data_IF_160331442122
#
_entry.id   IF_160331442122
#
_cell.length_a   1.000
_cell.length_b   1.000
_cell.length_c   1.000
_cell.angle_alpha   90.00
_cell.angle_beta   90.00
_cell.angle_gamma   90.00
#
_symmetry.space_group_name_H-M   'P 1'
#
loop_
_entity.id
_entity.type
_entity.pdbx_description
1 polymer ?
#
# COMPACT_ATOMS: atom_id res chain seq x y z
N UNK A 1 -23.25 5.17 47.95
CA UNK A 1 -23.01 4.60 46.51
C UNK A 1 -22.34 4.78 46.35
N UNK A 2 -21.58 3.77 45.67
CA UNK A 2 -19.88 3.89 44.98
C UNK A 2 -19.49 3.42 44.19
N UNK A 3 -19.55 4.05 42.96
CA UNK A 3 -18.84 3.37 41.63
C UNK A 3 -18.49 4.31 40.42
N UNK A 4 -17.04 4.51 41.18
CA UNK A 4 -15.78 4.85 40.27
C UNK A 4 -15.30 4.08 39.41
N UNK A 5 -15.39 3.90 38.15
CA UNK A 5 -15.01 2.80 37.37
C UNK A 5 -13.23 3.45 37.40
N UNK A 6 -12.24 2.86 38.09
CA UNK A 6 -10.89 2.77 37.43
C UNK A 6 -11.08 2.01 36.06
N UNK A 7 -11.08 3.08 34.86
CA UNK A 7 -10.38 2.35 34.08
C UNK A 7 -8.88 2.25 33.72
N UNK A 8 -8.65 1.30 34.55
CA UNK A 8 -7.01 0.65 34.65
C UNK A 8 -6.25 0.79 33.30
N UNK A 9 -5.58 1.97 32.95
CA UNK A 9 -5.02 1.84 31.62
C UNK A 9 -3.62 1.54 32.35
N UNK A 10 -3.51 0.24 31.79
CA UNK A 10 -2.74 -1.08 31.71
C UNK A 10 -1.21 -0.42 30.84
N UNK A 11 -1.00 0.95 31.19
CA UNK A 11 0.63 1.34 30.61
C UNK A 11 1.56 0.47 30.22
N UNK A 12 1.91 -0.62 29.36
CA UNK A 12 2.53 -1.42 29.40
C UNK A 12 4.33 -0.66 29.38
N UNK A 13 4.93 -1.15 30.48
CA UNK A 13 5.88 -0.51 31.57
C UNK A 13 7.16 -0.60 30.17
N UNK A 14 7.28 0.60 29.46
CA UNK A 14 8.49 0.69 29.18
C UNK A 14 9.09 -0.03 28.00
N UNK A 15 7.89 -0.39 26.81
CA UNK A 15 8.25 -1.06 25.21
C UNK A 15 9.40 -0.09 24.40
N UNK A 16 10.66 0.03 24.49
CA UNK A 16 11.99 0.53 23.83
C UNK A 16 11.49 0.71 22.16
N UNK A 17 11.48 1.72 21.72
CA UNK A 17 12.42 1.66 20.41
C UNK A 17 13.12 0.49 19.98
N UNK A 18 12.97 0.02 18.85
CA UNK A 18 14.79 -1.07 18.67
C UNK A 18 14.35 -1.30 17.45
N UNK A 19 15.44 -1.72 16.98
CA UNK A 19 15.77 -1.57 15.30
C UNK A 19 14.62 -2.57 14.06
N UNK A 20 14.07 -4.06 15.30
CA UNK A 20 13.53 -4.65 14.83
C UNK A 20 12.20 -4.43 15.10
N UNK A 21 11.26 -3.29 15.62
CA UNK A 21 9.70 -2.14 15.61
C UNK A 21 10.20 -1.63 14.20
N UNK A 22 11.39 -0.96 13.84
CA UNK A 22 11.37 -0.32 12.92
C UNK A 22 11.34 -0.74 11.86
N UNK A 23 11.97 -2.20 11.70
CA UNK A 23 11.68 -2.64 10.48
C UNK A 23 10.17 -3.01 9.61
N UNK A 24 9.73 -3.63 11.56
CA UNK A 24 8.47 -4.11 11.03
C UNK A 24 7.51 -2.75 10.80
N UNK A 25 7.59 -1.64 11.51
CA UNK A 25 6.90 -0.18 10.92
C UNK A 25 7.28 -0.41 9.34
N UNK A 26 8.56 -0.10 8.70
CA UNK A 26 8.58 -0.03 7.67
C UNK A 26 7.58 -1.32 6.28
N UNK A 27 7.61 -2.50 6.78
CA UNK A 27 6.79 -3.94 6.43
C UNK A 27 5.75 -3.21 6.20
N UNK A 28 4.71 -3.07 7.13
CA UNK A 28 3.24 -2.31 7.57
C UNK A 28 3.27 -0.42 6.91
N UNK A 29 4.49 0.43 6.53
CA UNK A 29 4.40 1.24 5.44
C UNK A 29 3.98 0.97 3.76
N UNK A 30 5.17 -0.43 3.53
CA UNK A 30 4.85 -0.88 2.42
C UNK A 30 3.81 -1.53 2.23
N UNK A 31 3.10 -2.41 3.05
CA UNK A 31 1.81 -3.44 3.04
C UNK A 31 0.31 -1.69 2.92
N UNK A 32 0.54 -0.71 3.75
CA UNK A 32 -0.54 0.03 3.45
C UNK A 32 -0.38 0.86 2.05
N UNK A 33 1.14 0.90 1.55
CA UNK A 33 0.99 1.74 0.14
C UNK A 33 0.61 0.62 -0.93
N UNK A 34 0.66 -0.45 -0.75
CA UNK A 34 0.11 -1.30 -1.67
C UNK A 34 -1.61 -1.53 -1.73
N UNK A 35 -2.16 -1.09 -0.67
CA UNK A 35 -3.34 -1.10 -0.20
C UNK A 35 -3.93 0.24 -0.51
N UNK A 36 -3.25 1.13 -0.70
CA UNK A 36 -3.68 2.20 -0.93
C UNK A 36 -4.19 3.09 -2.83
N UNK A 37 -2.95 2.12 -3.01
CA UNK A 37 -2.51 2.07 -4.70
C UNK A 37 -3.94 1.11 -5.10
N UNK A 38 -3.89 -0.41 -4.65
CA UNK A 38 -5.22 -1.20 -5.32
C UNK A 38 -6.20 -0.75 -5.25
N UNK A 39 -6.62 0.04 -3.87
CA UNK A 39 -7.74 0.97 -3.72
C UNK A 39 -8.03 1.99 -4.50
N UNK A 40 -6.63 2.75 -4.98
CA UNK A 40 -7.23 4.09 -5.84
C UNK A 40 -7.35 3.61 -7.55
N UNK A 41 -6.92 2.55 -7.74
CA UNK A 41 -6.61 1.68 -9.05
C UNK A 41 -8.25 1.16 -8.90
N UNK A 42 -8.67 0.76 -7.77
CA UNK A 42 -10.11 0.18 -8.13
C UNK A 42 -10.95 1.02 -8.39
N UNK A 43 -11.17 2.27 -7.20
CA UNK A 43 -11.92 3.34 -7.24
C UNK A 43 -12.02 4.00 -8.95
N UNK A 44 -10.83 4.31 -9.55
CA UNK A 44 -10.90 4.85 -10.75
C UNK A 44 -11.60 4.10 -12.07
N UNK A 45 -11.20 2.78 -11.59
CA UNK A 45 -12.08 1.68 -12.66
C UNK A 45 -13.16 1.56 -12.50
N UNK A 46 -14.11 1.20 -11.51
CA UNK A 46 -15.36 1.79 -11.28
C UNK A 46 -16.40 2.94 -11.39
N UNK A 47 -15.79 3.57 -10.90
CA UNK A 47 -16.05 5.49 -11.61
C UNK A 47 -16.01 5.86 -12.44
N UNK A 48 -15.43 5.22 -13.43
CA UNK A 48 -15.45 5.64 -14.99
C UNK A 48 -16.62 4.60 -15.51
N UNK A 49 -16.44 3.17 -15.24
CA UNK A 49 -17.72 2.82 -15.79
C UNK A 49 -18.93 3.32 -14.92
N UNK A 50 -19.02 3.83 -14.58
CA UNK A 50 -20.22 4.16 -13.50
C UNK A 50 -20.95 5.71 -14.45
N UNK A 51 -19.73 6.13 -14.21
CA UNK A 51 -20.00 8.00 -15.01
C UNK A 51 -20.28 7.69 -16.62
N UNK A 52 -19.66 6.28 -17.56
CA UNK A 52 -19.74 6.06 -18.81
C UNK A 52 -21.29 5.45 -19.11
N UNK A 53 -21.51 4.80 -18.32
CA UNK A 53 -23.06 4.19 -18.44
C UNK A 53 -24.19 4.87 -17.67
N UNK A 54 -23.91 5.71 -16.77
CA UNK A 54 -24.90 6.93 -16.36
C UNK A 54 -24.96 7.98 -17.87
N UNK A 55 -23.71 8.20 -18.09
CA UNK A 55 -23.71 9.12 -19.67
C UNK A 55 -24.45 8.91 -20.61
N UNK A 56 -24.06 7.66 -21.25
CA UNK A 56 -24.76 6.82 -22.43
C UNK A 56 -26.19 6.84 -21.97
N UNK A 57 -26.57 6.36 -20.91
CA UNK A 57 -28.11 6.05 -20.48
C UNK A 57 -28.89 7.36 -20.28
N UNK A 58 -28.45 8.74 -20.37
CA UNK A 58 -28.94 9.93 -20.09
C UNK A 58 -28.77 10.34 -21.48
N UNK A 59 -28.19 10.46 -22.20
CA UNK A 59 -27.85 10.80 -23.84
C UNK A 59 -29.20 9.95 -24.49
N UNK A 60 -29.06 8.93 -24.01
CA UNK A 60 -30.63 8.31 -24.77
C UNK A 60 -32.04 8.80 -24.35
N UNK A 61 -32.23 9.02 -23.14
CA UNK A 61 -33.47 9.59 -22.48
C UNK A 61 -33.21 10.98 -23.27
N UNK A 62 -32.64 11.72 -23.19
CA UNK A 62 -32.75 12.47 -24.05
C UNK A 62 -32.79 12.65 -25.56
N UNK A 63 -32.13 12.22 -26.55
CA UNK A 63 -32.26 11.75 -27.48
C UNK A 63 -33.71 11.50 -28.10
N UNK A 64 -34.69 10.16 -26.87
CA UNK A 64 -35.42 9.49 -26.78
C UNK A 64 -36.56 10.98 -26.99
N UNK A 65 -36.25 11.72 -25.73
CA UNK A 65 -37.30 12.96 -25.21
C UNK A 65 -37.63 13.74 -26.86
N UNK A 66 -36.61 14.36 -27.13
CA UNK A 66 -36.38 15.01 -28.52
C UNK A 66 -37.09 14.19 -29.94
N UNK A 67 -36.89 13.13 -30.04
CA UNK A 67 -37.67 12.28 -30.85
C UNK A 67 -39.24 12.00 -30.86
N UNK A 68 -39.56 11.72 -29.51
CA UNK A 68 -40.67 12.18 -29.26
C UNK A 68 -41.62 13.45 -29.38
N UNK A 69 -40.92 14.78 -29.10
CA UNK A 69 -41.59 16.34 -29.66
C UNK A 69 -41.92 16.36 -31.23
N UNK A 70 -40.31 15.02 -32.15
CA UNK A 70 -40.76 15.65 -33.69
C UNK A 70 -41.86 14.69 -33.85
N UNK A 71 -41.99 13.57 -33.44
CA UNK A 71 -43.31 12.98 -34.08
C UNK A 71 -44.56 13.55 -33.49
N UNK A 72 -44.21 14.06 -32.46
CA UNK A 72 -45.79 14.73 -31.80
C UNK A 72 -46.27 15.97 -33.05
N UNK A 73 -45.01 16.35 -34.05
CA UNK A 73 -45.83 17.52 -34.81
C UNK A 73 -45.92 16.92 -36.32
N UNK A 74 -45.78 15.42 -36.44
CA UNK A 74 -45.53 15.20 -38.01
C UNK A 74 -47.15 14.72 -38.31
N UNK A 75 -47.41 14.85 -39.44
CA UNK A 75 -48.73 14.39 -40.12
C UNK A 75 -48.82 12.72 -40.07
N UNK A 76 -50.42 12.45 -39.91
CA UNK A 76 -50.44 10.64 -39.98
C UNK A 76 -50.44 10.13 -40.57
N UNK A 77 -48.97 9.90 -41.01
CA UNK A 77 -48.88 8.63 -42.47
C UNK A 77 -47.29 7.61 -42.20
N UNK A 78 -48.22 6.44 -42.36
CA UNK A 78 -46.90 5.03 -43.02
C UNK A 78 -46.52 4.57 -42.09
N UNK A 79 -45.73 5.17 -40.71
CA UNK A 79 -45.14 4.65 -39.74
C UNK A 79 -45.57 4.77 -38.73
N UNK A 80 -45.27 3.82 -37.57
CA UNK A 80 -45.62 3.95 -35.97
C UNK A 80 -44.75 3.92 -35.18
N UNK A 81 -44.41 5.44 -35.47
CA UNK A 81 -43.39 5.59 -34.06
C UNK A 81 -43.89 5.37 -32.85
N UNK A 82 -44.50 5.11 -32.67
CA UNK A 82 -45.02 4.87 -30.81
C UNK A 82 -44.58 3.49 -30.40
N UNK A 83 -44.46 2.55 -31.19
CA UNK A 83 -44.18 1.51 -30.72
C UNK A 83 -42.78 1.68 -30.93
N UNK A 84 -41.72 2.45 -31.72
CA UNK A 84 -40.15 2.42 -31.52
C UNK A 84 -39.67 2.93 -30.37
N UNK A 85 -40.22 4.36 -30.26
CA UNK A 85 -40.25 4.77 -29.05
C UNK A 85 -40.60 4.12 -27.29
N UNK A 86 -41.37 2.95 -27.21
CA UNK A 86 -41.93 2.10 -26.25
C UNK A 86 -40.99 0.72 -26.42
N UNK A 87 -40.27 0.57 -27.16
CA UNK A 87 -39.46 -0.05 -27.08
C UNK A 87 -38.14 0.55 -26.38
N UNK A 88 -37.88 1.42 -27.02
CA UNK A 88 -37.09 2.53 -26.40
C UNK A 88 -36.75 2.74 -24.59
N UNK A 89 -38.08 3.38 -24.08
CA UNK A 89 -38.45 3.33 -23.18
C UNK A 89 -38.30 2.13 -22.41
N UNK A 90 -38.59 1.02 -22.59
CA UNK A 90 -38.45 -0.27 -21.46
C UNK A 90 -36.81 -0.72 -21.90
N UNK A 91 -36.12 -0.37 -22.86
CA UNK A 91 -34.74 -0.28 -23.00
C UNK A 91 -33.90 -0.11 -21.94
N UNK A 92 -34.31 1.65 -21.46
CA UNK A 92 -33.88 2.49 -20.52
C UNK A 92 -34.40 1.94 -18.98
N UNK A 93 -35.71 1.51 -19.22
CA UNK A 93 -36.27 0.95 -17.55
C UNK A 93 -35.27 -0.06 -17.13
N UNK A 94 -34.46 -0.80 -18.35
CA UNK A 94 -33.55 -2.48 -18.08
C UNK A 94 -32.53 -1.66 -17.63
N UNK A 95 -32.19 -1.14 -18.45
CA UNK A 95 -30.68 -0.14 -18.13
C UNK A 95 -30.49 0.49 -16.51
N UNK A 96 -31.77 0.87 -16.27
CA UNK A 96 -31.95 1.83 -15.13
C UNK A 96 -31.81 1.19 -14.06
N UNK A 97 -32.43 -0.39 -13.94
CA UNK A 97 -32.92 -1.21 -13.23
C UNK A 97 -31.50 -1.97 -12.64
N UNK A 98 -30.84 -2.39 -14.06
CA UNK A 98 -29.15 -2.72 -13.73
C UNK A 98 -28.47 -1.57 -12.88
N UNK A 99 -28.76 -0.56 -13.37
CA UNK A 99 -27.08 0.92 -12.28
C UNK A 99 -27.71 0.42 -11.32
N UNK A 100 -29.21 0.92 -10.65
CA UNK A 100 -29.41 0.35 -9.35
C UNK A 100 -29.19 -0.84 -8.57
N UNK A 101 -29.28 -2.09 -9.29
CA UNK A 101 -28.74 -3.00 -8.95
C UNK A 101 -27.06 -3.40 -8.81
N UNK A 102 -26.29 -2.74 -9.75
CA UNK A 102 -24.79 -2.98 -9.44
C UNK A 102 -23.79 -2.13 -8.73
N UNK A 103 -24.83 -0.62 -8.58
CA UNK A 103 -24.30 0.29 -7.27
C UNK A 103 -23.09 0.52 -7.40
N UNK A 104 -21.87 0.88 -8.76
CA UNK A 104 -20.69 1.11 -9.35
C UNK A 104 -20.49 2.41 -8.38
N UNK A 105 -21.31 3.37 -8.13
CA UNK A 105 -21.01 4.74 -7.70
C UNK A 105 -20.71 4.48 -6.37
N UNK A 106 -21.65 3.70 -5.71
CA UNK A 106 -21.21 3.65 -4.10
C UNK A 106 -19.79 2.69 -4.09
N UNK A 107 -19.89 1.66 -4.86
CA UNK A 107 -18.60 0.82 -4.73
C UNK A 107 -17.48 1.64 -4.97
N UNK A 108 -17.18 2.32 -6.18
CA UNK A 108 -16.02 3.49 -5.96
C UNK A 108 -15.71 4.45 -4.91
N UNK A 109 -17.31 4.90 -4.26
CA UNK A 109 -16.71 5.90 -3.19
C UNK A 109 -16.21 5.17 -1.78
N UNK A 110 -16.60 3.86 -1.84
CA UNK A 110 -15.90 2.96 -0.82
C UNK A 110 -14.57 2.35 -1.18
N UNK A 111 -14.17 1.61 -2.34
CA UNK A 111 -12.57 2.13 -2.74
C UNK A 111 -11.81 3.18 -2.56
N UNK A 112 -12.47 4.61 -2.84
CA UNK A 112 -12.21 5.45 -2.75
C UNK A 112 -11.86 6.25 -1.21
N UNK A 113 -12.90 5.42 -0.12
CA UNK A 113 -12.55 5.79 1.52
C UNK A 113 -11.58 4.91 1.73
N UNK A 114 -11.86 4.24 1.59
CA UNK A 114 -10.07 2.87 2.02
C UNK A 114 -9.07 3.55 1.38
N UNK A 115 -8.67 3.77 0.25
CA UNK A 115 -8.00 4.51 -0.25
C UNK A 115 -6.95 5.86 0.83
N UNK A 116 -8.04 6.10 0.88
CA UNK A 116 -7.67 7.71 2.01
C UNK A 116 -7.60 7.34 3.46
N UNK A 117 -8.36 6.45 3.71
CA UNK A 117 -7.65 5.61 4.99
C UNK A 117 -6.47 5.43 5.39
N UNK A 118 -6.10 4.00 4.26
CA UNK A 118 -4.72 3.89 4.13
C UNK A 118 -3.59 4.85 3.96
N UNK A 119 -3.58 5.94 3.05
CA UNK A 119 -2.53 7.21 2.71
C UNK A 119 -2.54 7.75 4.35
N UNK A 120 -3.56 7.72 5.17
CA UNK A 120 -3.90 8.15 6.09
C UNK A 120 -2.84 7.50 7.61
N UNK A 121 -2.70 6.29 7.00
CA UNK A 121 -2.24 5.18 8.07
C UNK A 121 -0.80 5.25 7.31
N UNK A 122 -0.18 5.36 5.98
CA UNK A 122 0.66 5.65 5.42
C UNK A 122 1.78 6.32 6.43
N UNK A 123 1.10 7.81 6.06
CA UNK A 123 1.76 9.50 6.79
C UNK A 123 1.66 9.11 7.85
N UNK A 124 0.70 8.38 9.01
CA UNK A 124 1.23 8.02 10.39
C UNK A 124 2.35 7.20 11.03
N UNK A 125 2.52 6.25 10.05
CA UNK A 125 3.78 5.34 9.89
C UNK A 125 5.34 6.13 9.12
N UNK A 126 5.54 7.11 8.38
CA UNK A 126 6.31 7.87 7.93
C UNK A 126 6.51 8.73 8.90
N UNK A 127 5.47 9.90 9.30
CA UNK A 127 6.31 10.45 9.68
C UNK A 127 6.80 10.06 11.28
N UNK A 128 6.30 8.84 12.04
CA UNK A 128 6.80 8.15 12.91
C UNK A 128 8.50 7.38 12.90
N UNK A 129 8.10 7.33 11.62
CA UNK A 129 10.05 6.57 11.20
C UNK A 129 10.84 7.40 10.89
N UNK A 130 10.52 9.16 10.27
CA UNK A 130 11.24 9.69 9.94
C UNK A 130 12.29 10.31 11.38
N UNK A 131 11.21 10.52 12.40
CA UNK A 131 11.59 11.43 13.71
C UNK A 131 12.56 9.86 14.21
N UNK A 132 13.89 10.33 15.10
CA UNK A 132 14.64 9.56 15.32
C UNK A 132 14.10 9.36 17.22
N UNK A 133 14.92 8.03 17.49
CA UNK A 133 13.92 7.34 18.60
C UNK A 133 13.96 8.22 19.85
N UNK A 134 14.84 9.23 20.29
CA UNK A 134 14.39 10.14 21.34
C UNK A 134 13.72 10.93 21.23
N UNK A 135 12.89 11.17 20.01
CA UNK A 135 12.06 12.15 19.86
C UNK A 135 10.64 11.73 19.26
N UNK A 136 10.33 10.36 19.88
CA UNK A 136 9.07 10.03 18.86
C UNK A 136 8.22 9.75 20.46
N UNK A 137 7.11 9.81 19.71
CA UNK A 137 6.08 9.55 21.08
C UNK A 137 6.06 7.49 21.46
N UNK A 138 5.57 7.75 22.57
CA UNK A 138 5.68 6.26 23.56
C UNK A 138 5.32 5.10 22.59
N UNK A 139 6.21 3.87 22.41
CA UNK A 139 6.29 2.83 21.87
C UNK A 139 5.11 2.24 21.42
N UNK A 140 4.52 1.79 23.19
CA UNK A 140 3.41 1.11 22.81
C UNK A 140 2.00 1.06 22.90
N UNK A 141 2.04 2.81 22.91
CA UNK A 141 0.87 3.63 22.58
C UNK A 141 0.61 3.93 21.66
N UNK A 142 1.60 4.14 20.56
CA UNK A 142 1.82 4.33 19.22
C UNK A 142 1.21 3.30 18.39
N UNK A 143 1.84 1.75 19.19
CA UNK A 143 1.77 0.35 18.46
C UNK A 143 0.37 -0.03 18.44
N UNK A 144 -0.08 0.23 19.64
CA UNK A 144 -1.82 0.18 20.25
C UNK A 144 -2.61 1.02 19.13
N UNK A 145 -2.40 2.07 18.91
CA UNK A 145 -2.96 2.96 18.10
C UNK A 145 -3.36 2.49 16.12
N UNK A 146 -2.11 2.46 16.23
CA UNK A 146 -1.86 2.10 14.47
C UNK A 146 -2.20 0.80 13.81
N UNK A 147 -2.05 -0.53 15.35
CA UNK A 147 -3.05 -1.76 15.10
C UNK A 147 -4.28 -1.19 15.03
N UNK A 148 -5.05 -0.38 15.23
CA UNK A 148 -6.39 -0.80 15.60
C UNK A 148 -6.85 0.29 14.26
N UNK A 149 -5.89 1.20 14.26
CA UNK A 149 -6.16 2.00 12.68
C UNK A 149 -6.12 0.66 11.40
N UNK A 150 -4.97 0.09 11.31
CA UNK A 150 -5.24 -1.08 10.51
C UNK A 150 -6.22 -2.03 10.57
N UNK A 151 -6.58 -2.70 11.75
CA UNK A 151 -7.47 -3.54 12.21
C UNK A 151 -8.98 -2.79 11.74
N UNK A 152 -8.93 -1.75 12.06
CA UNK A 152 -10.43 -1.31 11.60
C UNK A 152 -10.35 -1.10 10.10
N UNK A 153 -9.27 -0.87 9.41
CA UNK A 153 -9.47 -0.36 7.81
C UNK A 153 -9.37 -1.91 7.02
N UNK A 154 -8.86 -2.52 7.76
CA UNK A 154 -8.88 -3.99 7.11
C UNK A 154 -9.95 -5.05 6.86
N UNK A 155 -10.83 -4.44 8.56
CA UNK A 155 -12.36 -4.70 8.41
C UNK A 155 -13.23 -4.33 7.72
N UNK A 156 -13.05 -3.18 6.96
CA UNK A 156 -13.70 -2.55 5.84
C UNK A 156 -13.49 -3.11 4.45
N UNK A 157 -12.11 -3.68 4.49
CA UNK A 157 -11.62 -4.00 3.22
C UNK A 157 -12.23 -4.86 2.12
N UNK A 158 -12.83 -3.62 1.03
CA UNK A 158 -13.38 -4.15 -0.03
C UNK A 158 -12.75 -5.38 -0.55
N UNK A 159 -14.14 -6.72 -1.26
CA UNK A 159 -13.31 -7.69 -2.28
C UNK A 159 -12.44 -7.23 -3.52
N UNK A 160 -10.91 -6.89 -3.30
CA UNK A 160 -9.99 -5.62 -4.43
C UNK A 160 -10.13 -6.92 -5.40
N UNK A 161 -10.73 -6.80 -6.49
CA UNK A 161 -10.21 -7.96 -7.96
C UNK A 161 -9.38 -7.85 -8.39
N UNK A 162 -9.35 -9.48 -8.61
CA UNK A 162 -8.08 -10.78 -8.43
C UNK A 162 -7.09 -9.74 -9.73
N UNK A 163 -7.62 -9.00 -10.51
CA UNK A 163 -7.00 -8.28 -11.63
C UNK A 163 -6.18 -7.63 -11.38
N UNK A 164 -6.48 -6.17 -10.42
CA UNK A 164 -6.20 -5.08 -9.33
C UNK A 164 -4.81 -6.21 -8.42
N UNK A 165 -5.04 -7.10 -8.12
CA UNK A 165 -3.67 -7.85 -7.47
C UNK A 165 -3.04 -8.39 -7.73
N UNK A 166 -3.18 -9.15 -9.28
CA UNK A 166 -1.86 -9.52 -9.85
C UNK A 166 -1.00 -8.39 -10.75
N UNK A 167 -1.89 -7.00 -10.82
CA UNK A 167 -1.12 -5.92 -11.44
C UNK A 167 -0.45 -5.31 -10.21
N UNK A 168 -0.64 -5.80 -9.16
CA UNK A 168 -0.17 -5.37 -7.68
C UNK A 168 1.10 -5.63 -7.43
N UNK A 169 1.35 -7.10 -7.28
CA UNK A 169 1.95 -7.77 -7.62
C UNK A 169 3.38 -7.43 -8.73
N UNK A 170 3.42 -7.41 -9.71
CA UNK A 170 3.75 -7.41 -10.92
C UNK A 170 4.27 -6.00 -10.61
N UNK A 171 3.51 -4.74 -10.31
CA UNK A 171 4.24 -3.78 -10.11
C UNK A 171 4.95 -3.44 -8.83
N UNK A 172 5.10 -4.00 -8.06
CA UNK A 172 5.68 -3.54 -6.57
C UNK A 172 6.84 -4.99 -6.29
N UNK A 173 6.51 -5.86 -6.91
CA UNK A 173 7.82 -6.92 -7.02
C UNK A 173 9.23 -6.43 -8.31
N UNK A 174 9.16 -5.14 -8.74
CA UNK A 174 10.03 -4.55 -9.70
C UNK A 174 11.26 -3.89 -8.57
N UNK A 175 10.45 -3.38 -7.42
CA UNK A 175 11.22 -2.85 -6.36
C UNK A 175 12.18 -3.80 -5.28
N UNK A 176 13.13 -3.34 -5.32
CA UNK A 176 14.21 -4.34 -4.24
C UNK A 176 13.43 -3.72 -2.72
N UNK A 177 13.62 -4.50 -1.40
CA UNK A 177 13.30 -4.52 -0.52
C UNK A 177 11.59 -3.75 -0.11
N UNK A 178 11.29 -3.90 -0.74
CA UNK A 178 9.36 -3.57 -0.81
C UNK A 178 8.80 -4.31 -0.28
N UNK A 179 8.03 -4.66 0.76
CA UNK A 179 7.23 -5.53 1.09
C UNK A 179 5.88 -5.67 0.78
N UNK A 180 5.51 -6.61 0.10
CA UNK A 180 4.12 -7.16 -0.86
C UNK A 180 2.98 -8.05 -0.11
N UNK A 181 1.67 -7.26 -0.28
CA UNK A 181 0.86 -7.74 1.08
C UNK A 181 0.61 -9.13 0.71
N UNK A 182 0.48 -10.32 1.64
CA UNK A 182 -0.23 -11.59 1.87
C UNK A 182 -1.64 -11.98 0.02
N UNK A 183 -2.20 -10.83 0.28
CA UNK A 183 -3.37 -11.02 -0.48
C UNK A 183 -2.69 -10.75 -2.20
N UNK A 184 -1.55 -10.65 -2.33
CA UNK A 184 -1.12 -10.36 -3.70
C UNK A 184 -0.46 -11.77 -4.09
N UNK A 185 0.18 -12.34 -3.16
CA UNK A 185 0.33 -14.09 -3.54
C UNK A 185 1.69 -13.99 -2.94
N UNK A 186 2.57 -12.90 -2.70
CA UNK A 186 3.59 -13.48 -2.04
C UNK A 186 2.91 -13.72 -0.20
N UNK A 187 3.87 -15.37 -0.08
CA UNK A 187 3.70 -15.51 1.28
C UNK A 187 4.90 -15.83 2.39
N UNK A 188 5.79 -15.12 3.05
CA UNK A 188 6.90 -15.37 3.44
C UNK A 188 6.97 -16.45 4.94
N UNK A 189 7.97 -17.01 5.10
CA UNK A 189 8.26 -17.50 6.39
C UNK A 189 8.18 -16.65 7.60
N UNK A 190 7.30 -16.55 8.67
CA UNK A 190 7.24 -15.90 9.82
C UNK A 190 8.28 -15.44 10.86
N UNK A 191 9.60 -15.13 11.26
CA UNK A 191 10.78 -15.87 11.34
C UNK A 191 10.22 -15.05 12.86
N UNK A 192 10.45 -16.04 13.89
CA UNK A 192 10.87 -15.77 15.31
C UNK A 192 11.86 -15.43 16.22
N UNK A 193 11.70 -14.16 16.98
CA UNK A 193 12.97 -13.13 17.71
C UNK A 193 13.54 -14.17 18.07
N UNK A 194 14.87 -14.02 18.14
CA UNK A 194 16.19 -14.48 18.15
C UNK A 194 16.97 -13.27 19.14
N UNK A 195 16.89 -13.84 20.34
CA UNK A 195 18.26 -12.68 21.04
C UNK A 195 19.57 -13.09 20.59
N UNK A 196 20.11 -12.01 19.81
CA UNK A 196 21.42 -11.95 19.24
C UNK A 196 22.48 -12.05 20.75
N UNK A 197 23.44 -13.11 20.75
CA UNK A 197 23.82 -13.27 22.13
C UNK A 197 24.83 -11.92 21.93
N UNK A 198 24.59 -11.34 23.02
CA UNK A 198 25.68 -10.35 23.15
C UNK A 198 27.59 -10.45 22.58
N UNK A 199 27.76 -10.07 21.21
CA UNK A 199 29.17 -10.18 20.78
C UNK A 199 29.79 -9.41 21.79
N UNK A 200 31.41 -9.74 22.58
CA UNK A 200 31.82 -8.94 23.18
C UNK A 200 32.61 -8.21 22.07
N UNK A 201 32.58 -6.72 21.91
CA UNK A 201 33.49 -6.16 21.15
C UNK A 201 34.87 -6.56 21.27
N UNK A 202 35.19 -6.61 19.87
CA UNK A 202 37.02 -7.23 19.96
C UNK A 202 37.65 -6.18 19.65
N UNK A 203 37.31 -5.43 20.70
CA UNK A 203 38.73 -3.98 20.28
C UNK A 203 39.82 -4.81 19.93
N UNK A 204 40.25 -4.23 18.35
CA UNK A 204 41.91 -4.31 18.78
C UNK A 204 42.87 -3.83 19.40
N UNK A 205 43.37 -4.73 20.37
CA UNK A 205 44.56 -4.16 21.37
C UNK A 205 45.58 -3.22 20.61
N UNK A 206 45.79 -2.28 20.75
CA UNK A 206 46.56 -1.37 19.81
C UNK A 206 48.11 -1.54 21.08
N UNK A 207 48.52 -2.90 20.83
CA UNK A 207 49.87 -2.93 21.17
C UNK A 207 51.44 -2.37 20.25
N UNK A 208 51.53 -0.79 21.03
CA UNK A 208 52.54 -0.13 20.67
C UNK A 208 53.82 -0.79 21.19
N UNK A 209 55.32 -0.52 20.91
CA UNK A 209 55.94 -0.34 21.84
C UNK A 209 57.20 -1.66 21.05
N UNK A 210 57.86 -1.57 20.49
CA UNK A 210 59.50 -1.48 20.18
C UNK A 210 59.62 -3.33 20.40
N UNK A 211 60.21 -3.65 19.39
CA UNK A 211 61.16 -4.84 19.19
C UNK A 211 62.07 -5.09 18.40
N UNK A 212 63.34 -4.16 18.61
CA UNK A 212 64.42 -4.04 17.88
C UNK A 212 65.82 -5.15 18.24
N UNK A 213 65.74 -6.35 17.07
CA UNK A 213 66.70 -7.24 17.05
C UNK A 213 67.12 -7.41 15.24
N UNK A 214 67.95 -6.73 14.75
CA UNK A 214 68.89 -7.58 13.88
C UNK A 214 70.16 -7.99 14.37
N UNK A 215 71.31 -8.46 13.82
CA UNK A 215 70.80 -9.51 12.89
C UNK A 215 70.96 -10.76 12.41
N UNK A 216 71.06 -11.29 11.33
CA UNK A 216 71.77 -12.54 10.93
C UNK A 216 72.50 -12.63 9.74
N UNK A 217 74.19 -12.77 10.35
CA UNK A 217 75.19 -13.66 8.95
C UNK A 217 74.72 -14.63 8.05
N UNK A 218 74.80 -14.89 6.47
CA UNK A 218 75.91 -15.38 5.85
C UNK A 218 75.66 -15.16 4.41
N UNK A 219 76.78 -14.79 3.73
CA UNK A 219 77.64 -14.81 2.50
C UNK A 219 78.96 -15.45 2.41
N UNK A 220 79.48 -14.70 0.85
CA UNK A 220 78.74 -14.40 -0.21
C UNK A 220 79.24 -15.52 -1.62
N UNK A 221 79.62 -15.97 -2.20
CA UNK A 221 80.99 -15.30 -3.33
C UNK A 221 80.92 -15.15 -4.80
N UNK A 222 80.29 -13.96 -4.95
CA UNK A 222 80.50 -13.91 -6.47
C UNK A 222 79.41 -14.29 -7.70
N UNK A 223 79.57 -13.82 -8.61
CA UNK A 223 80.23 -12.96 -9.35
C UNK A 223 79.06 -12.38 -10.72
N UNK A 224 78.78 -11.32 -11.00
CA UNK A 224 79.57 -9.60 -11.30
C UNK A 224 79.00 -9.26 -12.24
N UNK A 225 78.88 -7.76 -12.56
CA UNK A 225 78.68 -6.87 -13.32
C UNK A 225 77.12 -6.07 -13.26
N UNK A 226 77.50 -4.97 -13.01
CA UNK A 226 77.61 -3.39 -13.90
C UNK A 226 76.55 -2.78 -14.67
N UNK A 227 76.21 -1.56 -14.51
CA UNK A 227 75.41 -0.24 -14.83
C UNK A 227 74.91 -0.60 -16.37
N UNK A 228 74.30 0.27 -16.53
CA UNK A 228 72.93 0.39 -16.42
C UNK A 228 71.89 0.99 -17.56
N UNK A 229 70.64 1.29 -17.12
CA UNK A 229 69.29 2.33 -18.24
C UNK A 229 69.10 1.85 -19.15
N UNK A 230 67.69 1.27 -19.28
CA UNK A 230 66.92 2.57 -20.02
C UNK A 230 65.24 2.43 -19.61
#
# INVERSE_FOLDING_TARGET
MSETKEDTSETQSGLQWTTSIDRMLAGWCDESKAFEWMNNESYSRYSVRATALSITTNSIIALSGIGNLIVGSLAPGTTNPPLIFGCISIGISIINMLQDKFDWITMANNFKQASVQWSTITRKLEEQLAVPPSGRKDCGTFLKYIKQDISHVSGTNYMIPKDIRDLCNKKFSSIPAFDVPDICGGIEHTSVYVEEPLQPLKVPLLTDTNAITQPKSDAPPGIGGVYPSK
#
